data_IF_274192743057
#
_entry.id   IF_274192743057
#
_cell.length_a   1.000
_cell.length_b   1.000
_cell.length_c   1.000
_cell.angle_alpha   90.00
_cell.angle_beta   90.00
_cell.angle_gamma   90.00
#
_symmetry.space_group_name_H-M   'P 1'
#
loop_
_entity.id
_entity.type
_entity.pdbx_description
1 polymer ?
#
# COMPACT_ATOMS: atom_id res chain seq x y z
N UNK A 1 -14.34 -5.14 25.09
CA UNK A 1 -14.15 -6.10 25.39
C UNK A 1 -15.31 -6.85 24.96
N UNK A 2 -16.52 -7.03 25.23
CA UNK A 2 -17.44 -7.97 24.28
C UNK A 2 -17.76 -7.81 22.49
N UNK A 3 -17.52 -6.77 22.25
CA UNK A 3 -17.48 -6.24 20.77
C UNK A 3 -16.99 -6.97 20.10
N UNK A 4 -15.88 -6.78 20.30
CA UNK A 4 -14.10 -7.80 19.41
C UNK A 4 -14.26 -9.01 19.87
N UNK A 5 -15.43 -9.73 20.87
CA UNK A 5 -15.12 -11.24 20.53
C UNK A 5 -16.35 -11.36 19.79
N UNK A 6 -17.21 -10.76 19.57
CA UNK A 6 -18.68 -11.22 18.87
C UNK A 6 -18.10 -10.95 17.31
N UNK A 7 -17.03 -9.79 17.02
CA UNK A 7 -16.31 -9.54 16.06
C UNK A 7 -15.89 -11.28 15.41
N UNK A 8 -14.72 -11.89 16.17
CA UNK A 8 -14.44 -13.16 16.07
C UNK A 8 -14.58 -14.22 15.80
N UNK A 9 -15.70 -14.13 16.94
CA UNK A 9 -16.34 -14.86 16.78
C UNK A 9 -17.39 -15.74 14.96
N UNK A 10 -18.09 -14.38 14.64
CA UNK A 10 -18.40 -14.84 13.05
C UNK A 10 -17.95 -15.28 12.31
N UNK A 11 -15.98 -14.72 12.25
CA UNK A 11 -15.26 -15.26 11.72
C UNK A 11 -15.12 -16.41 11.61
N UNK A 12 -15.17 -17.35 12.73
CA UNK A 12 -14.73 -19.04 12.68
C UNK A 12 -15.99 -19.74 12.29
N UNK A 13 -17.11 -19.24 12.08
CA UNK A 13 -18.52 -20.02 12.06
C UNK A 13 -18.61 -20.38 10.23
N UNK A 14 -18.10 -19.29 9.71
CA UNK A 14 -18.61 -19.38 7.94
C UNK A 14 -17.34 -19.53 7.08
N UNK A 15 -16.47 -20.55 7.14
CA UNK A 15 -15.25 -20.49 6.36
C UNK A 15 -15.25 -20.70 4.47
N UNK A 16 -16.35 -20.57 4.29
CA UNK A 16 -16.86 -20.07 2.66
C UNK A 16 -16.93 -18.61 2.43
N UNK A 17 -17.10 -17.93 3.18
CA UNK A 17 -17.31 -16.77 2.84
C UNK A 17 -16.02 -16.20 1.88
N UNK A 18 -14.76 -16.03 2.30
CA UNK A 18 -13.28 -15.61 1.74
C UNK A 18 -13.15 -16.83 0.46
N UNK A 19 -13.49 -17.88 0.43
CA UNK A 19 -13.24 -19.08 -0.59
C UNK A 19 -14.56 -18.62 -1.66
N UNK A 20 -15.38 -17.89 -1.75
CA UNK A 20 -16.34 -17.20 -2.88
C UNK A 20 -15.35 -16.00 -3.31
N UNK A 21 -15.15 -15.44 -2.53
CA UNK A 21 -14.29 -14.18 -2.62
C UNK A 21 -13.15 -14.43 -3.90
N UNK A 22 -12.20 -15.51 -3.15
CA UNK A 22 -11.31 -15.97 -3.91
C UNK A 22 -11.50 -16.42 -5.30
N UNK A 23 -12.00 -16.62 -5.07
CA UNK A 23 -12.75 -18.23 -6.67
C UNK A 23 -13.20 -16.98 -7.30
N UNK A 24 -13.62 -15.92 -7.21
CA UNK A 24 -13.99 -14.83 -7.80
C UNK A 24 -13.27 -13.96 -8.68
N UNK A 25 -11.83 -13.70 -7.76
CA UNK A 25 -11.34 -13.17 -8.21
C UNK A 25 -9.69 -14.02 -9.01
N UNK A 26 -10.03 -14.84 -8.80
CA UNK A 26 -9.13 -16.12 -9.56
C UNK A 26 -9.54 -16.18 -11.04
N UNK A 27 -11.53 -16.03 -11.31
CA UNK A 27 -11.84 -16.33 -12.54
C UNK A 27 -11.71 -15.05 -13.32
N UNK A 28 -11.35 -14.20 -13.07
CA UNK A 28 -11.07 -12.49 -13.47
C UNK A 28 -10.43 -12.69 -14.41
N UNK A 29 -9.33 -13.72 -14.61
CA UNK A 29 -8.22 -13.56 -15.63
C UNK A 29 -8.64 -14.28 -17.24
N UNK A 30 -9.94 -15.38 -16.78
CA UNK A 30 -11.15 -16.06 -17.46
C UNK A 30 -12.02 -15.05 -18.38
N UNK A 31 -12.35 -14.18 -17.46
CA UNK A 31 -13.66 -13.48 -18.08
C UNK A 31 -13.24 -11.95 -18.60
N UNK A 32 -12.06 -11.48 -18.63
CA UNK A 32 -11.87 -10.40 -18.96
C UNK A 32 -12.41 -8.96 -18.57
N UNK A 33 -13.27 -9.48 -17.39
CA UNK A 33 -14.06 -8.28 -16.39
C UNK A 33 -13.09 -7.79 -15.97
N UNK A 34 -13.57 -5.93 -16.12
CA UNK A 34 -12.29 -5.57 -14.80
C UNK A 34 -12.40 -5.55 -13.38
N UNK A 35 -11.24 -5.88 -12.54
CA UNK A 35 -11.49 -6.44 -10.97
C UNK A 35 -12.25 -5.14 -10.41
N UNK A 36 -13.22 -3.59 -10.31
CA UNK A 36 -14.05 -3.75 -9.67
C UNK A 36 -15.08 -3.81 -9.62
N UNK A 37 -15.68 -4.26 -11.35
CA UNK A 37 -16.82 -5.04 -11.31
C UNK A 37 -17.02 -5.95 -10.78
N UNK A 38 -16.26 -7.20 -10.88
CA UNK A 38 -15.92 -8.27 -9.86
C UNK A 38 -15.71 -7.87 -8.37
N UNK A 39 -15.41 -7.10 -8.21
CA UNK A 39 -15.80 -6.91 -5.70
C UNK A 39 -16.96 -5.99 -5.91
N UNK A 40 -17.53 -5.32 -7.25
CA UNK A 40 -19.30 -5.31 -7.04
C UNK A 40 -20.17 -5.68 -7.12
N UNK A 41 -19.77 -7.03 -7.80
CA UNK A 41 -20.56 -8.10 -8.16
C UNK A 41 -21.00 -9.22 -6.47
N UNK A 42 -19.76 -9.44 -6.33
CA UNK A 42 -19.60 -10.08 -5.08
C UNK A 42 -20.24 -9.13 -3.51
N UNK A 43 -19.99 -7.88 -3.83
CA UNK A 43 -20.75 -6.95 -2.65
C UNK A 43 -22.22 -7.12 -3.03
N UNK A 44 -22.63 -7.08 -3.91
CA UNK A 44 -24.03 -7.41 -3.97
C UNK A 44 -24.65 -8.48 -4.07
N UNK A 45 -24.08 -9.27 -4.03
CA UNK A 45 -24.41 -10.76 -3.62
C UNK A 45 -24.15 -11.13 -2.07
N UNK A 46 -23.29 -10.44 -1.65
CA UNK A 46 -22.62 -10.38 0.05
C UNK A 46 -24.22 -9.91 0.75
N UNK A 47 -25.11 -8.57 -0.32
CA UNK A 47 -26.10 -7.97 0.69
C UNK A 47 -27.09 -8.57 0.18
N UNK A 48 -27.30 -8.82 -0.72
CA UNK A 48 -28.85 -9.81 -1.08
C UNK A 48 -28.57 -10.99 -0.18
N UNK A 49 -27.37 -11.66 0.12
CA UNK A 49 -27.40 -12.50 1.38
C UNK A 49 -27.75 -12.65 2.91
N UNK A 50 -27.62 -10.85 2.72
CA UNK A 50 -28.10 -10.24 4.38
C UNK A 50 -27.02 -11.20 5.15
N UNK A 51 -25.77 -11.48 4.47
CA UNK A 51 -24.45 -11.66 5.11
C UNK A 51 -23.76 -10.11 5.48
N UNK A 52 -23.81 -8.95 4.81
CA UNK A 52 -23.69 -7.96 5.54
C UNK A 52 -24.11 -6.99 5.41
N UNK A 53 -25.02 -6.26 6.73
CA UNK A 53 -25.60 -5.25 7.39
C UNK A 53 -25.40 -4.55 6.70
N UNK A 54 -26.36 -2.88 6.51
CA UNK A 54 -26.09 -1.75 6.10
C UNK A 54 -24.83 -1.41 7.24
N UNK A 55 -25.39 -1.73 8.81
CA UNK A 55 -24.61 -1.11 10.11
C UNK A 55 -22.64 -1.68 9.62
N UNK A 56 -22.56 -2.64 8.85
CA UNK A 56 -20.88 -3.52 8.91
C UNK A 56 -20.56 -2.67 7.58
N UNK A 57 -21.12 -2.15 6.83
CA UNK A 57 -20.81 -1.43 5.35
C UNK A 57 -20.37 0.18 5.83
N UNK A 58 -21.39 0.72 6.81
CA UNK A 58 -21.14 1.89 7.52
C UNK A 58 -19.67 2.06 8.70
N UNK A 59 -19.48 0.88 9.04
CA UNK A 59 -18.27 0.59 10.29
C UNK A 59 -17.08 0.09 9.91
N UNK A 60 -17.26 -1.01 8.97
CA UNK A 60 -15.95 -1.73 8.57
C UNK A 60 -15.19 -0.90 7.13
N UNK A 61 -15.66 -0.01 6.31
CA UNK A 61 -15.23 0.92 5.58
C UNK A 61 -14.85 2.23 6.14
N UNK A 62 -13.69 2.42 4.84
CA UNK A 62 -12.82 3.69 5.78
C UNK A 62 -13.28 4.39 4.88
N UNK A 63 -14.33 5.55 5.07
CA UNK A 63 -14.78 6.12 4.15
C UNK A 63 -13.84 7.82 4.32
N UNK A 64 -12.90 8.27 5.53
CA UNK A 64 -12.25 9.09 5.27
C UNK A 64 -11.22 8.55 3.99
N UNK A 65 -10.34 7.72 3.97
CA UNK A 65 -9.44 7.00 3.22
C UNK A 65 -9.97 7.36 2.09
N UNK A 66 -11.11 6.84 1.82
CA UNK A 66 -11.46 6.65 0.06
C UNK A 66 -11.61 8.08 -0.55
N UNK A 67 -12.63 8.88 0.67
CA UNK A 67 -12.64 10.39 -0.25
C UNK A 67 -10.91 11.29 0.19
N UNK A 68 -10.23 10.69 0.78
CA UNK A 68 -9.10 11.00 0.76
C UNK A 68 -7.94 10.78 -0.80
N UNK A 69 -8.69 9.45 -0.96
CA UNK A 69 -7.57 8.55 -2.54
C UNK A 69 -8.49 9.41 -3.33
N UNK A 70 -9.74 9.60 -3.25
CA UNK A 70 -10.43 10.60 -4.98
C UNK A 70 -10.40 11.70 -4.65
N UNK A 71 -10.22 12.34 -3.27
CA UNK A 71 -9.48 13.36 -3.50
C UNK A 71 -8.23 13.54 -4.19
N UNK A 72 -7.03 13.51 -4.02
CA UNK A 72 -5.90 12.66 -4.38
C UNK A 72 -5.61 12.87 -5.68
N UNK A 73 -6.50 11.79 -6.61
CA UNK A 73 -6.82 11.68 -7.98
C UNK A 73 -6.99 13.03 -8.62
N UNK A 74 -8.39 13.35 -7.74
CA UNK A 74 -8.79 14.88 -8.57
C UNK A 74 -7.48 15.63 -8.77
N UNK A 75 -6.99 15.90 -7.42
CA UNK A 75 -5.84 16.69 -6.99
C UNK A 75 -4.84 16.73 -8.48
N UNK A 76 -4.45 15.32 -8.52
CA UNK A 76 -3.19 15.07 -9.65
C UNK A 76 -3.84 15.44 -11.19
N UNK A 77 -5.32 15.54 -11.36
CA UNK A 77 -5.56 15.61 -12.37
C UNK A 77 -5.80 17.10 -12.72
N UNK A 78 -6.19 17.79 -11.50
CA UNK A 78 -5.81 19.18 -11.53
C UNK A 78 -5.01 19.88 -11.80
N UNK A 79 -3.74 19.03 -11.07
CA UNK A 79 -2.18 19.92 -11.47
C UNK A 79 -1.39 20.04 -12.73
N UNK A 80 -2.19 18.70 -13.33
CA UNK A 80 -1.93 18.50 -14.68
C UNK A 80 -2.40 19.42 -16.27
N UNK A 81 -3.93 19.71 -15.17
CA UNK A 81 -4.34 20.26 -16.26
C UNK A 81 -4.25 21.63 -16.34
N UNK A 82 -3.50 22.19 -15.27
CA UNK A 82 -2.81 23.64 -15.09
C UNK A 82 -2.01 24.27 -15.75
N UNK A 83 -0.68 22.70 -16.43
CA UNK A 83 0.21 22.99 -16.71
C UNK A 83 1.60 23.37 -15.85
N UNK A 84 1.13 22.77 -14.67
CA UNK A 84 2.39 22.88 -13.69
C UNK A 84 3.42 21.62 -13.85
N UNK A 85 3.49 20.94 -14.94
CA UNK A 85 4.15 19.66 -15.08
C UNK A 85 5.34 20.58 -15.83
N UNK A 86 5.75 22.12 -16.14
CA UNK A 86 6.65 22.82 -17.03
C UNK A 86 7.56 22.83 -15.33
N UNK A 87 6.90 23.65 -15.02
CA UNK A 87 7.75 23.84 -13.08
C UNK A 87 8.66 22.46 -12.47
N UNK A 88 7.48 21.64 -12.70
CA UNK A 88 7.89 20.68 -12.02
C UNK A 88 8.94 19.24 -12.69
N UNK A 89 8.66 19.22 -13.87
CA UNK A 89 10.11 19.31 -14.95
C UNK A 89 11.36 20.10 -14.55
N UNK A 90 11.36 21.21 -14.38
CA UNK A 90 12.66 22.31 -13.92
C UNK A 90 12.97 22.09 -12.84
N UNK A 91 12.33 21.16 -11.44
CA UNK A 91 12.56 21.21 -10.38
C UNK A 91 12.93 19.98 -9.83
N UNK A 92 12.05 18.80 -11.04
CA UNK A 92 12.19 17.53 -10.75
C UNK A 92 12.85 16.58 -11.62
N UNK A 93 13.29 17.69 -12.94
CA UNK A 93 13.98 17.31 -13.92
C UNK A 93 15.42 16.09 -13.75
N UNK A 94 16.12 16.90 -12.52
CA UNK A 94 17.58 16.14 -11.73
C UNK A 94 16.90 14.85 -11.37
N UNK A 95 15.60 14.70 -11.13
CA UNK A 95 15.37 13.30 -10.58
C UNK A 95 15.01 12.26 -11.36
N UNK A 96 14.41 12.59 -12.30
CA UNK A 96 14.08 12.32 -13.93
C UNK A 96 15.27 11.86 -14.02
N UNK A 97 16.04 12.58 -14.38
CA UNK A 97 17.48 12.67 -14.61
C UNK A 97 18.22 10.69 -14.03
N UNK A 98 18.39 10.97 -13.11
CA UNK A 98 18.96 9.83 -11.58
C UNK A 98 17.70 8.54 -11.65
N UNK A 99 16.56 8.53 -11.95
CA UNK A 99 16.07 7.33 -12.33
C UNK A 99 16.55 7.01 -13.78
N UNK A 100 16.61 7.55 -14.64
CA UNK A 100 17.12 6.99 -15.86
C UNK A 100 18.61 6.59 -15.70
N UNK A 101 19.96 7.32 -14.96
CA UNK A 101 20.98 6.80 -15.53
C UNK A 101 21.57 6.17 -14.58
N UNK A 102 21.10 6.48 -13.21
CA UNK A 102 21.43 6.30 -11.85
C UNK A 102 20.00 5.49 -11.17
N UNK A 103 20.01 4.72 -11.22
CA UNK A 103 19.10 4.04 -11.00
C UNK A 103 19.03 3.50 -9.17
N UNK A 104 19.87 2.76 -8.93
CA UNK A 104 20.50 3.08 -7.69
C UNK A 104 20.58 3.90 -6.69
N UNK A 105 20.87 4.79 -7.26
CA UNK A 105 21.05 6.67 -6.25
C UNK A 105 19.59 6.56 -6.40
N UNK A 106 18.89 6.55 -7.20
CA UNK A 106 17.77 7.22 -7.39
C UNK A 106 16.42 6.43 -6.20
N UNK A 107 16.82 5.12 -6.15
CA UNK A 107 15.99 3.79 -5.16
C UNK A 107 16.76 4.35 -4.15
N UNK A 108 18.53 4.75 -3.65
CA UNK A 108 18.13 5.08 -2.56
C UNK A 108 17.65 6.46 -1.98
N UNK A 109 17.67 7.35 -2.79
CA UNK A 109 17.43 8.71 -2.43
C UNK A 109 15.35 8.68 -1.90
N UNK A 110 15.20 8.08 -2.83
CA UNK A 110 13.69 7.38 -3.12
C UNK A 110 13.30 7.06 -1.27
N UNK A 111 14.19 5.44 -1.08
CA UNK A 111 13.32 5.28 -0.12
C UNK A 111 13.87 5.74 0.98
N UNK A 112 15.04 6.90 1.07
CA UNK A 112 15.02 7.46 2.36
C UNK A 112 13.78 8.76 2.19
N UNK A 113 13.38 8.73 1.00
CA UNK A 113 12.23 10.16 1.41
C UNK A 113 11.01 9.41 2.04
N UNK A 114 10.54 8.32 1.52
CA UNK A 114 9.84 7.55 1.58
C UNK A 114 9.70 7.54 3.65
N UNK A 115 10.96 6.72 3.78
CA UNK A 115 10.75 6.57 5.17
C UNK A 115 11.14 8.12 6.30
N UNK A 116 12.36 9.35 5.60
CA UNK A 116 11.66 10.66 6.19
C UNK A 116 10.14 11.17 6.31
N UNK A 117 9.24 10.81 5.41
CA UNK A 117 7.89 10.91 4.96
C UNK A 117 6.82 10.43 5.93
N UNK A 118 7.16 8.70 6.30
CA UNK A 118 6.35 8.05 7.47
C UNK A 118 6.99 8.52 8.85
N UNK A 119 7.93 9.19 9.07
CA UNK A 119 7.53 9.97 10.19
C UNK A 119 6.83 10.84 10.50
N UNK A 120 6.09 11.55 9.58
CA UNK A 120 5.33 12.42 9.39
C UNK A 120 3.77 11.68 8.81
N UNK A 121 3.80 10.61 8.38
CA UNK A 121 2.45 10.78 7.65
C UNK A 121 2.18 8.90 8.12
N UNK A 122 0.99 8.90 7.97
CA UNK A 122 0.37 7.97 7.88
C UNK A 122 0.79 6.44 6.46
N UNK A 123 0.43 4.81 6.45
CA UNK A 123 1.12 4.29 5.54
C UNK A 123 0.03 4.27 4.70
N UNK A 124 -1.42 4.49 5.28
CA UNK A 124 -2.53 4.84 4.21
C UNK A 124 -1.90 6.18 3.14
N UNK A 125 -1.70 7.32 3.33
CA UNK A 125 -1.41 8.40 2.86
C UNK A 125 -0.27 8.16 1.90
N UNK A 126 1.02 7.79 2.65
CA UNK A 126 2.06 7.59 1.68
C UNK A 126 2.17 6.84 0.37
N UNK A 127 1.37 6.03 0.25
CA UNK A 127 1.40 5.06 -1.13
C UNK A 127 0.22 5.80 -2.37
N UNK A 128 -0.68 6.22 -1.89
CA UNK A 128 -1.42 7.25 -3.09
C UNK A 128 -0.59 8.56 -3.32
N UNK A 129 0.21 9.30 -2.32
CA UNK A 129 0.63 10.50 -2.46
C UNK A 129 2.47 10.33 -3.39
N UNK A 130 2.82 9.37 -2.94
CA UNK A 130 3.96 9.09 -4.03
C UNK A 130 3.73 8.72 -5.03
N UNK A 131 2.57 7.95 -5.06
CA UNK A 131 2.09 7.04 -6.44
C UNK A 131 1.92 7.80 -7.68
N UNK A 132 0.93 8.91 -7.23
CA UNK A 132 0.41 9.83 -7.73
C UNK A 132 1.10 10.97 -8.38
N UNK A 133 2.70 10.99 -7.71
CA UNK A 133 3.55 12.06 -8.18
C UNK A 133 4.81 11.54 -9.23
N UNK A 134 5.05 10.19 -8.26
CA UNK A 134 6.29 9.44 -8.90
C UNK A 134 5.71 8.33 -10.28
N UNK A 135 4.47 7.82 -10.15
CA UNK A 135 4.50 6.94 -11.06
C UNK A 135 4.18 7.83 -12.75
N UNK A 136 3.45 9.28 -12.82
CA UNK A 136 3.36 9.69 -14.30
C UNK A 136 4.71 10.34 -14.28
N UNK A 137 5.75 10.64 -13.47
CA UNK A 137 6.86 10.94 -13.64
C UNK A 137 7.95 10.21 -13.99
N UNK A 138 7.52 8.80 -13.87
CA UNK A 138 9.08 7.54 -14.05
C UNK A 138 7.92 7.40 -15.65
N UNK A 139 7.37 7.71 -16.20
CA UNK A 139 6.35 7.52 -17.37
C UNK A 139 7.17 8.58 -18.75
N UNK A 140 6.86 9.83 -17.60
CA UNK A 140 7.69 10.58 -18.28
C UNK A 140 8.88 10.45 -18.81
N UNK A 141 9.77 9.97 -17.70
CA UNK A 141 11.11 9.73 -17.89
C UNK A 141 11.32 8.54 -18.70
N UNK A 142 10.50 7.61 -19.82
CA UNK A 142 10.91 6.52 -19.60
C UNK A 142 11.21 5.63 -19.33
N UNK A 143 10.94 5.24 -17.62
CA UNK A 143 11.00 4.18 -16.83
C UNK A 143 10.15 3.54 -16.46
N UNK A 144 9.73 1.98 -16.34
CA UNK A 144 8.45 1.39 -15.84
C UNK A 144 7.90 2.16 -14.66
N UNK A 145 6.78 2.18 -14.88
CA UNK A 145 5.92 2.69 -13.41
C UNK A 145 5.67 1.64 -12.80
N UNK A 146 5.42 0.64 -13.14
CA UNK A 146 5.16 -0.52 -12.01
C UNK A 146 6.29 -0.80 -11.19
N UNK A 147 7.71 -0.32 -11.48
CA UNK A 147 8.70 -0.56 -10.55
C UNK A 147 8.87 0.37 -9.89
N UNK A 148 8.41 1.91 -9.66
CA UNK A 148 8.41 3.22 -9.41
C UNK A 148 6.90 2.36 -7.77
N UNK A 149 6.40 2.00 -8.70
CA UNK A 149 4.89 1.33 -7.90
C UNK A 149 5.24 -0.17 -6.53
N UNK A 150 5.98 -0.64 -7.29
CA UNK A 150 7.08 -1.75 -6.77
C UNK A 150 7.24 -1.21 -5.36
N UNK A 151 8.40 -0.59 -5.60
CA UNK A 151 9.21 -0.08 -4.38
C UNK A 151 8.58 0.74 -3.63
N UNK A 152 7.50 1.84 -3.79
CA UNK A 152 6.81 2.95 -3.00
C UNK A 152 5.98 1.43 -1.86
N UNK A 153 5.25 0.57 -2.63
CA UNK A 153 4.73 -0.56 -1.81
C UNK A 153 5.57 -1.27 -0.91
N UNK A 154 6.58 -1.83 -1.23
CA UNK A 154 7.69 -2.66 -0.24
C UNK A 154 8.32 -1.59 0.87
N UNK A 155 8.78 -0.22 0.43
CA UNK A 155 9.12 0.80 1.41
C UNK A 155 8.25 1.43 2.39
N UNK A 156 7.11 1.22 2.01
CA UNK A 156 6.08 2.17 2.82
C UNK A 156 5.38 1.52 4.08
N UNK A 157 5.50 0.32 3.71
CA UNK A 157 4.68 -0.70 4.85
C UNK A 157 6.10 -0.83 6.05
N UNK A 158 7.20 -0.55 5.82
CA UNK A 158 8.32 -0.17 6.66
C UNK A 158 7.62 0.81 7.94
N UNK A 159 8.25 1.20 9.08
CA UNK A 159 7.75 1.39 10.61
C UNK A 159 8.93 1.51 11.38
N UNK A 160 8.94 2.59 11.87
CA UNK A 160 10.01 3.03 12.88
C UNK A 160 9.68 3.01 14.17
N UNK A 161 8.06 3.83 14.30
CA UNK A 161 8.34 4.12 15.68
C UNK A 161 6.95 3.20 16.07
N UNK A 162 6.54 3.10 17.22
CA UNK A 162 5.24 2.18 17.97
C UNK A 162 4.17 2.50 17.27
N UNK A 163 4.07 4.15 17.28
CA UNK A 163 2.22 4.53 16.82
C UNK A 163 2.64 4.52 15.40
N UNK A 164 3.27 3.69 14.73
CA UNK A 164 2.99 4.33 13.35
C UNK A 164 2.22 3.16 12.74
N UNK A 165 2.23 1.67 13.68
CA UNK A 165 1.68 0.16 13.27
C UNK A 165 0.82 -0.24 14.03
N UNK A 166 -0.63 -0.10 13.37
CA UNK A 166 -1.68 -0.12 13.86
C UNK A 166 -1.71 -1.71 14.65
N UNK A 167 -1.56 -2.75 14.16
CA UNK A 167 -1.34 -4.18 14.66
C UNK A 167 -0.87 -4.50 15.69
N UNK A 168 0.36 -3.86 16.00
CA UNK A 168 1.07 -3.69 17.64
C UNK A 168 0.15 -3.79 18.67
N UNK A 169 -0.86 -2.60 18.44
CA UNK A 169 -1.24 -2.69 20.01
C UNK A 169 -2.27 -3.76 19.77
N UNK A 170 -2.42 -4.82 18.92
CA UNK A 170 -3.56 -5.66 19.19
C UNK A 170 -2.84 -7.17 19.49
N UNK A 171 -1.10 -6.94 18.94
CA UNK A 171 -0.14 -7.88 19.22
C UNK A 171 0.03 -8.03 20.76
N UNK A 172 0.69 -6.57 21.10
CA UNK A 172 0.56 -6.49 22.89
C UNK A 172 -0.34 -7.15 23.55
N UNK A 173 -1.47 -6.55 23.09
CA UNK A 173 -3.00 -7.15 24.00
C UNK A 173 -2.86 -8.52 24.02
N UNK A 174 -2.24 -9.05 23.27
CA UNK A 174 -2.35 -11.21 23.34
C UNK A 174 -1.54 -11.42 23.91
N UNK A 175 -0.07 -10.99 23.59
CA UNK A 175 1.41 -11.38 24.21
C UNK A 175 2.01 -10.63 25.39
N UNK A 176 1.39 -9.50 25.95
CA UNK A 176 1.11 -9.49 27.15
C UNK A 176 0.58 -9.49 28.54
N UNK A 177 -0.60 -10.74 27.63
CA UNK A 177 -1.21 -11.88 28.13
C UNK A 177 -0.17 -13.36 29.02
N UNK A 178 0.66 -13.10 27.70
CA UNK A 178 1.44 -14.32 28.09
C UNK A 178 2.62 -13.81 28.95
N UNK A 179 3.37 -12.80 28.88
CA UNK A 179 4.67 -12.65 29.46
C UNK A 179 5.26 -12.46 28.60
N UNK A 180 5.17 -12.78 27.37
CA UNK A 180 6.12 -12.93 26.57
C UNK A 180 6.85 -11.93 25.32
N UNK A 181 6.27 -10.73 25.92
CA UNK A 181 6.29 -9.40 24.89
C UNK A 181 7.69 -8.58 24.95
N UNK A 182 8.45 -8.35 24.48
CA UNK A 182 9.72 -8.09 24.51
C UNK A 182 9.76 -6.51 23.06
N UNK A 183 9.44 -5.69 24.18
CA UNK A 183 9.33 -4.43 22.65
C UNK A 183 10.28 -3.79 22.36
N UNK A 184 11.44 -4.47 23.21
CA UNK A 184 13.17 -4.19 22.53
C UNK A 184 13.85 -5.05 21.54
N UNK A 185 12.98 -5.97 21.35
CA UNK A 185 13.49 -7.12 20.53
C UNK A 185 12.58 -6.66 19.32
N UNK A 186 11.09 -6.35 19.42
CA UNK A 186 10.05 -6.05 18.06
C UNK A 186 11.09 -4.68 17.59
N UNK A 187 11.09 -3.62 18.34
CA UNK A 187 11.39 -2.53 17.20
C UNK A 187 13.35 -3.07 16.61
N UNK A 188 14.17 -3.86 17.39
CA UNK A 188 15.09 -4.62 16.69
C UNK A 188 14.87 -5.07 15.38
N UNK A 189 13.80 -6.25 15.55
CA UNK A 189 13.44 -6.84 14.42
C UNK A 189 12.69 -6.19 13.53
N UNK A 190 12.18 -5.33 13.71
CA UNK A 190 11.53 -4.19 12.66
C UNK A 190 12.27 -2.81 12.01
N UNK A 191 13.46 -2.67 12.86
CA UNK A 191 15.13 -2.19 12.26
C UNK A 191 15.44 -2.97 11.09
N UNK A 192 15.74 -4.60 11.86
CA UNK A 192 16.23 -5.12 10.59
C UNK A 192 15.69 -5.29 9.46
N UNK A 193 13.97 -5.36 9.63
CA UNK A 193 13.32 -5.73 8.29
C UNK A 193 13.44 -4.64 7.69
N UNK A 194 13.47 -3.14 7.87
CA UNK A 194 13.66 -1.84 7.00
C UNK A 194 14.81 -2.05 6.51
N UNK A 195 16.11 -2.40 7.06
CA UNK A 195 17.35 -2.58 6.30
C UNK A 195 17.06 -3.58 5.13
N UNK A 196 16.28 -5.20 5.64
CA UNK A 196 16.02 -5.75 4.85
C UNK A 196 15.07 -5.66 3.18
N UNK A 197 14.48 -5.17 3.63
CA UNK A 197 13.40 -4.35 2.58
C UNK A 197 13.82 -3.81 1.72
N UNK A 198 15.39 -2.48 1.84
CA UNK A 198 16.00 -2.11 0.96
C UNK A 198 16.76 -3.07 0.63
N UNK A 199 17.58 -4.08 0.88
CA UNK A 199 18.41 -4.66 0.45
C UNK A 199 17.82 -5.75 -0.60
N UNK A 200 16.35 -6.22 -0.06
CA UNK A 200 15.58 -7.39 -1.12
C UNK A 200 15.34 -6.50 -2.64
N UNK A 201 15.02 -4.82 -2.32
CA UNK A 201 14.85 -4.06 -4.19
C UNK A 201 16.68 -4.17 -4.61
N UNK A 202 17.28 -3.62 -3.96
CA UNK A 202 18.73 -3.96 -4.91
C UNK A 202 19.05 -5.55 -5.53
N UNK A 203 18.46 -6.14 -4.35
CA UNK A 203 18.60 -8.27 -4.94
C UNK A 203 17.60 -8.29 -6.22
N UNK A 204 16.67 -7.49 -6.30
CA UNK A 204 15.50 -7.14 -7.31
C UNK A 204 16.60 -7.23 -8.50
N UNK A 205 17.43 -6.07 -8.67
CA UNK A 205 17.73 -5.11 -9.73
C UNK A 205 18.05 -6.60 -10.82
N UNK A 206 19.08 -7.14 -10.14
CA UNK A 206 19.30 -8.53 -11.04
C UNK A 206 18.13 -9.31 -11.97
N UNK A 207 17.31 -9.58 -11.31
CA UNK A 207 15.95 -9.99 -11.88
C UNK A 207 15.27 -9.02 -12.72
N UNK A 208 15.16 -7.75 -12.55
CA UNK A 208 14.80 -6.75 -13.48
C UNK A 208 15.32 -6.58 -14.37
N UNK A 209 17.15 -6.38 -14.10
CA UNK A 209 17.55 -6.54 -15.56
C UNK A 209 17.82 -7.65 -16.42
N UNK A 210 17.16 -9.41 -16.02
CA UNK A 210 16.75 -10.48 -16.62
C UNK A 210 15.66 -10.03 -17.43
N UNK A 211 14.58 -9.29 -16.97
CA UNK A 211 13.51 -9.11 -17.37
C UNK A 211 13.60 -8.00 -18.62
N UNK A 212 15.31 -7.30 -18.48
CA UNK A 212 14.79 -6.21 -19.72
C UNK A 212 14.50 -4.52 -19.57
N UNK A 213 13.81 -4.59 -17.92
CA UNK A 213 12.72 -3.66 -17.50
C UNK A 213 13.61 -2.26 -16.81
N UNK A 214 14.88 -2.50 -16.64
CA UNK A 214 15.80 -1.37 -16.06
C UNK A 214 16.69 -0.75 -17.22
#
# INVERSE_FOLDING_TARGET
SHLLAFSYQRCIVNPGEPAIFLVGVLTVSIHGVAIPWVGLLVFCFLLLGKVLLKQDIRRSIDWPFLILLASLIGLSRSIAYIGFDDWISDYLGWLGNSMRNDFSLFVLLFSTAIFVSRLFLPMALIVPLFGTIFIPLAEASGVNPWLIAFIILIISDGWFFPYQYSPKLLFSSIADAQGLFNNRLLIQGNILMNIVRVFAIYASFTYWQWLGIL
#
